data_IF_032490977658
#
_entry.id   IF_032490977658
#
_cell.length_a   1.000
_cell.length_b   1.000
_cell.length_c   1.000
_cell.angle_alpha   90.00
_cell.angle_beta   90.00
_cell.angle_gamma   90.00
#
_symmetry.space_group_name_H-M   'P 1'
#
loop_
_entity.id
_entity.type
_entity.pdbx_description
1 polymer ?
#
# COMPACT_ATOMS: atom_id res chain seq x y z
N UNK A 1 16.59 11.07 5.79
CA UNK A 1 16.25 9.75 6.10
C UNK A 1 15.58 8.81 5.11
N UNK A 2 15.14 7.92 4.94
CA UNK A 2 14.84 7.24 3.77
C UNK A 2 13.87 6.85 4.44
N UNK A 3 12.60 6.78 4.02
CA UNK A 3 11.20 6.38 4.25
C UNK A 3 10.80 5.32 3.30
N UNK A 4 10.20 4.15 3.05
CA UNK A 4 9.79 3.24 2.05
C UNK A 4 8.62 3.53 2.64
N UNK A 5 7.51 4.07 1.56
CA UNK A 5 6.31 4.22 1.79
C UNK A 5 5.50 2.74 1.33
N UNK A 6 6.20 1.80 1.10
CA UNK A 6 5.29 0.51 0.07
C UNK A 6 6.05 -0.78 0.54
N UNK A 7 5.75 -1.29 1.35
CA UNK A 7 6.70 -2.18 1.85
C UNK A 7 5.26 -3.63 2.26
N UNK A 8 6.01 -4.62 2.02
CA UNK A 8 4.89 -6.23 2.73
C UNK A 8 5.68 -6.91 3.31
N UNK A 9 5.10 -7.24 4.90
CA UNK A 9 5.07 -8.09 5.58
C UNK A 9 6.16 -9.25 5.21
N UNK A 10 7.11 -9.89 6.00
CA UNK A 10 7.45 -10.92 5.52
C UNK A 10 7.36 -11.63 6.46
N UNK A 11 5.98 -12.90 6.66
CA UNK A 11 5.74 -13.69 7.29
C UNK A 11 6.33 -14.77 7.49
N UNK A 12 5.84 -15.23 8.61
CA UNK A 12 7.03 -16.94 9.07
C UNK A 12 6.16 -17.55 8.35
N UNK A 13 6.48 -18.94 8.18
CA UNK A 13 5.76 -19.86 7.90
C UNK A 13 4.93 -20.12 8.41
N UNK A 14 4.35 -20.30 9.75
CA UNK A 14 3.04 -20.46 10.71
C UNK A 14 1.72 -19.93 10.27
N UNK A 15 2.54 -18.72 9.47
CA UNK A 15 1.07 -18.15 9.09
C UNK A 15 0.64 -18.57 7.90
N UNK A 16 1.12 -19.45 6.87
CA UNK A 16 0.83 -20.23 5.74
C UNK A 16 -0.02 -21.27 5.95
N UNK A 17 0.55 -22.30 7.23
CA UNK A 17 0.30 -23.05 7.54
C UNK A 17 -1.15 -22.94 8.47
N UNK A 18 -0.98 -21.69 8.98
CA UNK A 18 -2.66 -21.09 9.38
C UNK A 18 -3.87 -21.35 8.38
N UNK A 19 -3.34 -20.10 7.42
CA UNK A 19 -4.41 -20.12 5.93
C UNK A 19 -4.47 -21.24 5.53
N UNK A 20 -3.57 -22.50 5.21
CA UNK A 20 -4.12 -24.10 4.62
C UNK A 20 -5.24 -24.59 6.11
N UNK A 21 -5.03 -24.67 7.18
CA UNK A 21 -5.92 -24.89 8.22
C UNK A 21 -7.40 -24.44 8.17
N UNK A 22 -7.34 -23.01 8.33
CA UNK A 22 -8.69 -22.53 8.15
C UNK A 22 -9.29 -22.53 6.87
N UNK A 23 -8.73 -23.25 5.97
CA UNK A 23 -9.00 -23.10 4.13
C UNK A 23 -9.64 -24.36 3.94
N UNK A 24 -8.79 -25.74 4.78
CA UNK A 24 -9.02 -26.72 5.22
C UNK A 24 -10.57 -27.08 6.31
N UNK A 25 -11.30 -25.87 6.54
CA UNK A 25 -12.03 -26.22 7.92
C UNK A 25 -11.84 -26.81 9.07
N UNK A 26 -10.34 -26.60 9.55
CA UNK A 26 -9.91 -27.16 10.57
C UNK A 26 -9.74 -25.85 11.92
N UNK A 27 -10.34 -24.94 11.20
CA UNK A 27 -10.80 -23.67 12.21
C UNK A 27 -12.30 -23.90 12.73
N UNK A 28 -13.37 -25.21 12.00
CA UNK A 28 -14.79 -24.96 12.39
C UNK A 28 -15.09 -24.88 13.50
N UNK A 29 -13.68 -25.69 14.62
CA UNK A 29 -14.21 -26.20 15.70
C UNK A 29 -13.57 -24.99 16.93
N UNK A 30 -13.26 -23.90 16.62
CA UNK A 30 -12.32 -22.76 17.13
C UNK A 30 -11.16 -22.62 15.76
N UNK A 31 -10.42 -20.89 16.46
CA UNK A 31 -9.86 -20.56 15.32
C UNK A 31 -8.64 -21.48 14.86
N UNK A 32 -7.97 -22.23 15.71
CA UNK A 32 -7.22 -23.09 15.85
C UNK A 32 -5.63 -22.87 15.67
N UNK A 33 -5.52 -21.48 15.70
CA UNK A 33 -3.99 -21.19 15.43
C UNK A 33 -3.39 -21.13 15.91
N UNK A 34 -1.69 -20.99 15.45
CA UNK A 34 -0.52 -21.21 15.76
C UNK A 34 -0.63 -20.02 15.22
N UNK A 35 -0.41 -19.09 16.65
CA UNK A 35 -0.34 -17.52 16.64
C UNK A 35 1.83 -17.69 16.37
N UNK A 36 2.19 -16.99 15.32
CA UNK A 36 3.29 -16.89 14.94
C UNK A 36 4.03 -16.14 16.89
N UNK A 37 5.34 -16.85 17.18
CA UNK A 37 5.79 -16.11 18.17
C UNK A 37 6.94 -15.26 17.64
N UNK A 38 7.84 -14.54 18.65
CA UNK A 38 8.45 -13.73 18.03
C UNK A 38 9.80 -13.82 17.45
N UNK A 39 10.33 -15.28 17.86
CA UNK A 39 11.13 -16.08 17.80
C UNK A 39 11.03 -16.02 15.76
N UNK A 40 9.65 -16.40 15.66
CA UNK A 40 10.03 -16.77 14.38
C UNK A 40 9.80 -15.63 13.44
N UNK A 41 8.90 -14.53 13.98
CA UNK A 41 9.26 -13.57 13.27
C UNK A 41 10.51 -12.90 12.96
N UNK A 42 11.30 -12.79 14.10
CA UNK A 42 12.58 -12.37 13.75
C UNK A 42 13.49 -13.86 13.03
N UNK A 43 13.11 -14.49 12.75
CA UNK A 43 13.76 -15.73 11.87
C UNK A 43 13.51 -15.52 10.28
N UNK A 44 11.65 -15.47 10.25
CA UNK A 44 11.70 -14.63 9.15
C UNK A 44 12.17 -13.51 8.32
N UNK A 45 12.55 -12.39 9.16
CA UNK A 45 12.42 -11.62 9.07
C UNK A 45 14.37 -11.48 8.34
N UNK A 46 14.91 -12.78 9.06
CA UNK A 46 16.84 -12.67 9.15
C UNK A 46 17.10 -13.76 7.80
N UNK A 47 16.13 -14.54 6.95
CA UNK A 47 16.09 -15.38 6.57
C UNK A 47 16.11 -14.87 5.24
N UNK A 48 16.55 -15.80 4.19
CA UNK A 48 16.91 -15.26 2.65
C UNK A 48 15.35 -15.13 2.09
N UNK A 49 15.20 -14.09 1.49
CA UNK A 49 14.01 -14.11 0.58
C UNK A 49 13.99 -13.76 -0.82
N UNK A 50 13.23 -13.14 -1.53
CA UNK A 50 13.14 -12.61 -2.90
C UNK A 50 14.58 -11.55 -3.25
N UNK A 51 15.32 -12.49 -4.14
CA UNK A 51 16.70 -12.17 -4.19
C UNK A 51 17.92 -12.37 -3.33
N UNK A 52 17.72 -13.33 -2.38
CA UNK A 52 18.33 -13.99 -1.87
C UNK A 52 19.57 -13.83 -0.88
N UNK A 53 19.20 -12.13 0.04
CA UNK A 53 19.35 -11.95 1.13
C UNK A 53 17.97 -12.04 2.14
N UNK A 54 18.58 -11.67 3.15
CA UNK A 54 17.10 -11.45 4.03
C UNK A 54 16.54 -9.92 4.04
N UNK A 55 14.94 -9.62 4.42
CA UNK A 55 14.62 -8.53 4.27
C UNK A 55 15.57 -7.65 4.93
N UNK A 56 15.98 -7.64 6.07
CA UNK A 56 16.67 -6.33 6.44
C UNK A 56 18.13 -6.15 6.20
N UNK A 57 18.48 -7.21 5.39
CA UNK A 57 19.53 -6.86 4.85
C UNK A 57 19.11 -5.98 3.29
N UNK A 58 18.22 -6.43 2.80
CA UNK A 58 18.06 -5.97 1.30
C UNK A 58 17.43 -4.60 1.71
N UNK A 59 17.10 -4.22 2.85
CA UNK A 59 16.74 -2.93 3.01
C UNK A 59 17.79 -1.97 3.15
N UNK A 60 19.41 -2.38 3.67
CA UNK A 60 20.41 -1.62 3.88
C UNK A 60 21.23 -1.86 2.67
N UNK A 61 20.99 -2.83 2.28
CA UNK A 61 21.28 -2.80 0.96
C UNK A 61 21.10 -1.73 -0.19
N UNK A 62 20.28 -0.93 -0.06
CA UNK A 62 19.36 0.11 -0.63
C UNK A 62 19.22 1.69 0.59
N UNK A 63 19.69 1.25 1.54
CA UNK A 63 19.77 2.44 2.24
C UNK A 63 18.44 2.94 2.99
N UNK A 64 17.34 1.75 2.57
CA UNK A 64 16.15 2.06 3.29
C UNK A 64 16.56 2.38 4.89
N UNK A 65 15.90 3.43 6.06
CA UNK A 65 16.29 3.44 7.40
C UNK A 65 14.70 2.96 7.77
N UNK A 66 13.58 2.97 7.01
CA UNK A 66 12.20 3.18 7.69
C UNK A 66 11.69 2.54 6.67
N UNK A 67 10.63 1.10 6.68
CA UNK A 67 9.92 0.89 5.54
C UNK A 67 8.60 0.60 6.54
N UNK A 68 7.62 0.89 5.32
CA UNK A 68 5.61 0.97 5.71
C UNK A 68 5.87 -0.57 5.19
N UNK A 69 5.20 -0.95 6.40
CA UNK A 69 4.93 -2.73 5.74
C UNK A 69 3.60 -3.22 6.19
N UNK A 70 2.72 -3.63 5.04
CA UNK A 70 1.40 -3.83 4.90
C UNK A 70 1.24 -5.17 4.27
N UNK A 71 0.28 -6.32 4.77
CA UNK A 71 -0.32 -7.20 3.96
C UNK A 71 0.65 -7.81 2.86
N UNK A 72 0.80 -8.83 2.46
CA UNK A 72 1.32 -9.19 0.94
C UNK A 72 -0.60 -9.46 0.09
N UNK A 73 -0.47 -9.13 -1.11
CA UNK A 73 -2.15 -9.30 -1.71
C UNK A 73 -2.81 -10.93 -1.47
N UNK A 74 -1.49 -11.51 -1.89
CA UNK A 74 -1.99 -12.96 -1.31
C UNK A 74 -2.47 -13.02 -0.27
N UNK A 75 -2.23 -12.58 1.01
CA UNK A 75 -2.37 -12.39 2.24
C UNK A 75 -3.87 -12.14 2.51
N UNK A 76 -4.55 -11.13 1.81
CA UNK A 76 -5.49 -10.69 2.12
C UNK A 76 -7.06 -11.59 1.65
N UNK A 77 -6.67 -12.40 0.77
CA UNK A 77 -7.66 -13.45 0.70
C UNK A 77 -10.05 -12.81 0.37
N UNK A 78 -9.33 -11.68 -0.27
CA UNK A 78 -10.63 -10.79 0.27
C UNK A 78 -11.92 -11.57 -0.73
N UNK A 79 -11.99 -12.40 -1.26
CA UNK A 79 -13.08 -13.26 -2.08
C UNK A 79 -12.87 -14.34 -1.35
N UNK A 80 -12.79 -15.00 -0.07
CA UNK A 80 -13.23 -16.05 0.65
C UNK A 80 -14.00 -15.82 1.34
N UNK A 81 -14.56 -16.62 1.95
CA UNK A 81 -15.96 -16.73 2.83
C UNK A 81 -15.38 -15.54 4.14
N UNK A 82 -16.46 -14.62 4.99
CA UNK A 82 -15.49 -13.27 5.23
C UNK A 82 -15.19 -13.66 6.68
N UNK A 83 -16.03 -14.73 7.39
CA UNK A 83 -15.23 -14.92 8.86
C UNK A 83 -13.77 -15.40 8.48
N UNK A 84 -13.20 -16.16 7.23
CA UNK A 84 -11.74 -16.53 7.27
C UNK A 84 -11.12 -15.44 6.36
N UNK A 85 -12.10 -14.30 5.71
CA UNK A 85 -10.93 -13.41 5.24
C UNK A 85 -10.70 -12.10 6.63
N UNK A 86 -11.42 -12.20 7.94
CA UNK A 86 -11.47 -11.74 9.01
C UNK A 86 -10.45 -12.48 10.08
N UNK A 87 -10.41 -13.85 10.03
CA UNK A 87 -9.09 -14.20 10.79
C UNK A 87 -7.81 -14.10 10.25
N UNK A 88 -7.69 -14.65 8.75
CA UNK A 88 -6.10 -14.04 8.68
C UNK A 88 -5.91 -12.99 8.31
N UNK A 89 -7.00 -11.60 8.08
CA UNK A 89 -6.20 -10.67 8.14
C UNK A 89 -5.82 -10.18 9.40
N UNK A 90 -6.47 -10.70 10.29
CA UNK A 90 -6.22 -10.63 11.81
C UNK A 90 -4.70 -10.73 12.46
N UNK A 91 -4.30 -12.08 12.03
CA UNK A 91 -3.56 -12.47 12.38
C UNK A 91 -2.44 -12.24 11.51
N UNK A 92 -2.61 -11.89 9.97
CA UNK A 92 -1.76 -11.00 9.07
C UNK A 92 -1.17 -9.66 10.17
N UNK A 93 -2.32 -9.14 10.09
CA UNK A 93 -1.90 -7.72 10.94
C UNK A 93 -1.06 -7.81 12.38
N UNK A 94 -1.52 -9.10 13.11
CA UNK A 94 -0.81 -9.50 14.72
C UNK A 94 1.13 -9.63 14.02
N UNK A 95 1.40 -10.17 13.20
CA UNK A 95 2.55 -10.65 12.59
C UNK A 95 3.11 -9.16 12.51
N UNK A 96 2.28 -8.00 11.50
CA UNK A 96 2.60 -6.77 11.46
C UNK A 96 3.42 -5.69 12.66
N UNK A 97 2.26 -5.89 13.65
CA UNK A 97 2.40 -5.40 15.00
C UNK A 97 3.33 -6.06 15.56
N UNK A 98 3.54 -6.98 16.02
CA UNK A 98 4.82 -7.84 16.24
C UNK A 98 6.09 -7.48 15.49
N UNK A 99 6.03 -7.01 14.01
CA UNK A 99 7.69 -7.24 13.40
C UNK A 99 7.92 -5.60 13.93
N UNK A 100 7.22 -4.89 13.72
CA UNK A 100 7.14 -3.66 14.32
C UNK A 100 7.80 -3.04 15.50
N UNK A 101 6.37 -3.85 16.77
CA UNK A 101 7.41 -3.87 17.97
C UNK A 101 8.61 -4.69 18.16
N UNK A 102 9.17 -5.65 17.19
CA UNK A 102 10.63 -6.20 17.43
C UNK A 102 11.58 -4.77 16.90
N UNK A 103 10.84 -4.53 16.10
CA UNK A 103 11.99 -3.64 14.99
C UNK A 103 11.49 -2.05 14.97
N UNK A 104 11.55 -1.12 15.90
CA UNK A 104 10.32 -0.20 16.10
C UNK A 104 11.41 1.11 15.47
N UNK A 105 12.36 1.26 15.01
CA UNK A 105 13.35 1.73 13.99
C UNK A 105 13.26 1.88 12.57
N UNK A 106 12.97 0.13 12.58
CA UNK A 106 13.09 -0.04 10.94
C UNK A 106 11.24 0.22 10.67
N UNK A 107 10.56 -0.47 10.88
CA UNK A 107 9.33 -0.46 10.47
C UNK A 107 8.06 0.45 11.37
N UNK A 108 6.58 0.78 10.13
CA UNK A 108 5.76 1.28 10.66
C UNK A 108 4.58 0.38 10.20
N UNK A 109 3.78 -0.28 10.57
CA UNK A 109 2.64 -1.28 9.90
C UNK A 109 1.08 -0.32 9.49
N UNK A 110 1.06 -0.67 8.44
CA UNK A 110 -0.15 -0.53 7.45
C UNK A 110 -1.07 -1.70 7.45
N UNK A 111 -2.23 -1.32 8.19
CA UNK A 111 -3.18 -2.55 8.52
C UNK A 111 -3.84 -3.18 7.44
N UNK A 112 -4.35 -4.29 7.04
CA UNK A 112 -4.92 -5.11 5.99
C UNK A 112 -6.48 -4.79 6.68
N UNK A 113 -7.38 -4.56 5.88
CA UNK A 113 -9.29 -4.69 6.46
C UNK A 113 -9.24 -5.46 5.76
N UNK A 114 -10.16 -6.61 6.55
CA UNK A 114 -11.16 -7.68 6.20
C UNK A 114 -12.41 -7.64 5.17
N UNK A 115 -12.17 -6.63 4.34
CA UNK A 115 -13.37 -6.11 3.40
C UNK A 115 -13.92 -7.23 2.06
N UNK A 116 -14.96 -7.62 2.29
CA UNK A 116 -15.52 -8.82 1.39
C UNK A 116 -16.35 -8.19 0.37
N UNK A 117 -16.71 -9.06 -0.30
CA UNK A 117 -17.49 -8.70 -1.65
C UNK A 117 -18.76 -8.43 -0.75
N UNK A 118 -19.93 -7.64 -0.90
CA UNK A 118 -21.09 -7.37 -0.52
C UNK A 118 -21.63 -6.84 1.43
N UNK A 119 -19.90 -6.67 1.91
CA UNK A 119 -20.05 -6.75 3.36
C UNK A 119 -19.78 -4.57 3.04
N UNK A 120 -20.36 -4.13 3.93
CA UNK A 120 -20.86 -2.27 4.30
C UNK A 120 -19.21 -2.11 4.96
N UNK A 121 -18.41 -1.21 3.99
CA UNK A 121 -17.21 -0.66 5.26
C UNK A 121 -17.62 -0.53 6.75
N UNK A 122 -18.63 0.34 6.96
CA UNK A 122 -19.30 0.29 8.25
C UNK A 122 -19.07 -0.53 9.26
N UNK A 123 -18.86 -1.63 8.96
CA UNK A 123 -19.03 -3.01 9.72
C UNK A 123 -17.39 -3.43 10.20
N UNK A 124 -16.28 -2.51 9.61
CA UNK A 124 -14.90 -2.75 9.26
C UNK A 124 -13.90 -1.81 10.20
N UNK A 125 -14.92 -0.57 10.81
CA UNK A 125 -14.68 1.00 11.39
C UNK A 125 -14.07 0.13 12.47
N UNK A 126 -14.91 -0.53 13.28
CA UNK A 126 -14.08 -1.20 14.87
C UNK A 126 -13.43 -1.68 15.03
N UNK A 127 -12.87 -2.82 13.35
CA UNK A 127 -11.63 -3.56 13.49
C UNK A 127 -10.58 -2.00 13.15
N UNK A 128 -10.57 -1.31 12.21
CA UNK A 128 -9.76 -0.34 11.98
C UNK A 128 -9.59 0.98 13.38
N UNK A 129 -10.49 0.83 13.58
CA UNK A 129 -10.31 1.59 14.62
C UNK A 129 -9.10 1.04 15.90
N UNK A 130 -9.88 -0.45 16.00
CA UNK A 130 -8.66 -1.06 17.27
C UNK A 130 -7.16 -1.31 16.35
N UNK A 131 -7.16 -1.78 15.23
CA UNK A 131 -5.28 -1.48 15.01
C UNK A 131 -4.92 -0.13 14.79
N UNK A 132 -5.35 1.10 14.90
CA UNK A 132 -4.78 2.24 14.87
C UNK A 132 -4.52 2.71 16.24
N UNK A 133 -5.31 2.43 17.61
CA UNK A 133 -5.50 2.90 18.87
C UNK A 133 -4.50 1.85 19.75
N UNK A 134 -4.87 0.41 19.08
CA UNK A 134 -4.53 -0.27 20.14
C UNK A 134 -3.09 -1.05 19.65
N UNK A 135 -2.95 -1.17 18.30
CA UNK A 135 -1.64 -1.79 17.71
C UNK A 135 -0.76 -0.77 16.71
N UNK A 136 -1.16 0.32 17.50
CA UNK A 136 -0.19 1.41 16.40
C UNK A 136 -0.18 2.23 15.18
N UNK A 137 -1.19 0.78 14.59
CA UNK A 137 -0.95 1.13 12.74
C UNK A 137 -1.03 2.38 12.45
N UNK A 138 -0.62 2.82 11.73
CA UNK A 138 -0.26 4.50 10.84
C UNK A 138 -0.96 4.65 9.62
N UNK A 139 -1.62 3.79 9.29
CA UNK A 139 -2.70 3.52 7.97
C UNK A 139 -3.34 2.58 7.67
N UNK A 140 -3.79 2.10 6.70
CA UNK A 140 -4.43 1.12 6.17
C UNK A 140 -4.75 0.68 5.01
N UNK A 141 -5.06 -0.39 4.62
CA UNK A 141 -4.73 -0.75 2.71
C UNK A 141 -6.18 -0.35 2.22
N UNK A 142 -6.26 0.52 1.35
CA UNK A 142 -7.82 0.21 0.48
C UNK A 142 -7.87 -0.31 -0.60
N UNK A 143 -7.95 -1.69 -0.90
CA UNK A 143 -8.52 -2.88 -1.62
C UNK A 143 -9.90 -2.48 -2.35
N UNK A 144 -9.10 -1.77 -3.68
CA UNK A 144 -10.69 -1.57 -4.96
C UNK A 144 -11.25 -2.20 -5.15
N UNK A 145 -10.97 -3.57 -5.54
CA UNK A 145 -11.73 -4.81 -5.52
C UNK A 145 -11.32 -6.25 -5.03
N UNK A 146 -12.27 -6.09 -3.84
CA UNK A 146 -12.34 -7.26 -2.80
C UNK A 146 -13.01 -8.33 -3.35
N UNK A 147 -13.84 -8.03 -4.57
CA UNK A 147 -14.07 -9.37 -5.10
C UNK A 147 -13.08 -10.39 -6.16
N UNK A 148 -12.26 -9.56 -6.12
CA UNK A 148 -10.88 -10.24 -6.81
C UNK A 148 -11.01 -10.81 -7.81
N UNK A 149 -11.78 -9.93 -8.85
CA UNK A 149 -12.56 -10.34 -10.25
C UNK A 149 -13.31 -11.24 -10.27
N UNK A 150 -14.14 -12.01 -9.01
CA UNK A 150 -14.78 -13.33 -9.30
C UNK A 150 -15.97 -13.25 -9.64
N UNK A 151 -16.59 -11.89 -10.31
CA UNK A 151 -17.69 -11.65 -11.16
C UNK A 151 -18.90 -10.54 -9.57
N UNK A 152 -18.26 -10.85 -8.51
CA UNK A 152 -19.36 -10.69 -7.49
C UNK A 152 -18.50 -8.56 -7.40
N UNK A 153 -19.43 -7.84 -8.00
CA UNK A 153 -19.02 -6.36 -7.80
C UNK A 153 -18.67 -5.66 -6.80
N UNK A 154 -17.57 -4.80 -6.38
CA UNK A 154 -18.17 -4.02 -5.19
C UNK A 154 -18.10 -2.00 -6.04
N UNK A 155 -18.99 -1.33 -5.13
CA UNK A 155 -18.81 0.05 -5.42
C UNK A 155 -17.57 0.39 -5.36
N UNK A 156 -17.02 1.01 -6.88
CA UNK A 156 -16.15 2.07 -6.59
C UNK A 156 -15.49 2.93 -5.46
N UNK A 157 -14.12 3.29 -6.03
CA UNK A 157 -13.93 4.14 -4.15
C UNK A 157 -14.62 5.36 -4.36
N UNK A 158 -15.03 5.91 -5.15
CA UNK A 158 -15.40 7.12 -5.13
C UNK A 158 -16.78 7.57 -4.92
N UNK A 159 -17.55 5.78 -4.63
CA UNK A 159 -18.92 5.89 -4.69
C UNK A 159 -19.29 6.46 -2.84
N UNK A 160 -20.67 6.81 -2.21
CA UNK A 160 -20.64 7.01 -0.89
C UNK A 160 -20.54 5.73 0.12
N UNK A 161 -20.86 4.33 -0.83
CA UNK A 161 -20.52 2.90 -0.01
C UNK A 161 -19.50 3.10 1.13
N UNK A 162 -18.25 3.74 0.28
CA UNK A 162 -16.65 4.26 1.49
C UNK A 162 -16.54 5.11 2.31
N UNK A 163 -17.65 5.66 2.35
CA UNK A 163 -17.74 6.79 2.99
C UNK A 163 -17.74 6.75 4.49
N UNK A 164 -18.33 5.64 5.67
CA UNK A 164 -17.91 5.32 6.63
C UNK A 164 -16.72 4.95 6.78
N UNK A 165 -16.28 4.19 6.45
CA UNK A 165 -14.47 4.07 6.20
C UNK A 165 -13.74 5.16 5.95
N UNK A 166 -13.66 6.80 5.10
CA UNK A 166 -13.11 7.97 5.31
C UNK A 166 -13.72 8.49 6.22
N UNK A 167 -14.79 8.65 6.88
CA UNK A 167 -14.87 9.03 8.13
C UNK A 167 -14.11 8.88 9.29
N UNK A 168 -13.70 7.38 9.26
CA UNK A 168 -13.13 6.77 10.40
C UNK A 168 -11.72 7.45 9.96
N UNK A 169 -10.80 6.91 8.97
CA UNK A 169 -9.79 7.42 8.59
C UNK A 169 -9.28 8.82 8.75
N UNK A 170 -10.33 10.07 8.73
CA UNK A 170 -10.15 11.37 9.01
C UNK A 170 -10.30 11.52 10.32
N UNK A 171 -11.20 10.99 10.98
CA UNK A 171 -11.16 11.29 12.47
C UNK A 171 -9.98 10.46 13.16
N UNK A 172 -9.28 9.52 12.50
CA UNK A 172 -8.14 8.77 12.66
C UNK A 172 -6.72 9.94 12.52
N UNK A 173 -7.05 10.48 11.61
CA UNK A 173 -6.10 11.05 11.19
C UNK A 173 -4.75 10.46 10.19
N UNK A 174 -4.90 9.27 9.70
CA UNK A 174 -4.75 8.27 9.05
C UNK A 174 -5.22 8.53 7.26
N UNK A 175 -3.62 7.94 6.32
CA UNK A 175 -4.36 7.58 5.18
C UNK A 175 -4.61 6.18 4.65
N UNK A 176 -5.09 6.11 4.03
CA UNK A 176 -5.55 4.79 3.29
C UNK A 176 -4.59 4.41 1.82
N UNK A 177 -3.79 3.66 1.55
CA UNK A 177 -3.07 2.75 1.00
C UNK A 177 -3.82 2.29 -0.10
N UNK A 178 -4.15 2.81 -1.32
CA UNK A 178 -4.69 1.74 -2.32
C UNK A 178 -3.70 0.82 -2.94
N UNK A 179 -4.14 -0.60 -2.90
CA UNK A 179 -3.77 -1.70 -3.16
C UNK A 179 -4.39 -2.95 -3.35
N UNK A 180 -5.04 -3.49 -4.58
CA UNK A 180 -5.08 -4.33 -4.98
C UNK A 180 -4.89 -5.90 -3.87
N UNK A 181 -5.78 -6.85 -4.15
CA UNK A 181 -4.91 -8.12 -3.69
C UNK A 181 -4.73 -9.49 -4.62
N UNK A 182 -5.44 -10.27 -4.37
CA UNK A 182 -5.70 -11.23 -5.77
C UNK A 182 -6.60 -11.10 -6.59
N UNK A 183 -6.34 -12.15 -7.93
CA UNK A 183 -6.77 -11.95 -9.12
C UNK A 183 -7.86 -12.60 -9.46
N UNK A 184 -8.71 -13.80 -9.86
CA UNK A 184 -9.22 -14.78 -10.02
C UNK A 184 -9.96 -14.36 -11.77
N UNK A 185 -9.55 -13.68 -12.20
CA UNK A 185 -9.41 -13.53 -13.83
C UNK A 185 -8.19 -13.90 -14.29
N UNK A 186 -8.63 -15.00 -15.28
CA UNK A 186 -7.78 -15.57 -16.00
C UNK A 186 -7.01 -15.05 -16.89
N UNK A 187 -7.57 -13.50 -17.60
CA UNK A 187 -7.89 -12.69 -18.44
C UNK A 187 -6.11 -11.68 -17.59
N UNK A 188 -6.21 -11.66 -17.04
CA UNK A 188 -5.11 -10.76 -16.00
C UNK A 188 -3.90 -11.44 -15.39
N UNK A 189 -2.79 -10.96 -15.73
CA UNK A 189 -1.70 -11.16 -14.70
C UNK A 189 -1.88 -10.11 -13.94
N UNK A 190 -0.81 -11.17 -12.60
CA UNK A 190 -1.12 -10.66 -11.31
C UNK A 190 -0.62 -8.88 -11.07
N UNK A 191 0.37 -8.26 -11.76
CA UNK A 191 0.77 -7.00 -11.70
C UNK A 191 -0.48 -6.20 -12.81
N UNK A 192 -0.61 -6.66 -14.21
CA UNK A 192 -1.88 -5.71 -14.76
C UNK A 192 -3.10 -5.87 -14.31
N UNK A 193 -3.47 -6.59 -13.10
CA UNK A 193 -4.58 -6.55 -11.56
C UNK A 193 -4.51 -5.24 -11.27
N UNK A 194 -3.35 -5.25 -10.89
CA UNK A 194 -2.96 -3.97 -10.20
C UNK A 194 -3.34 -2.69 -10.64
N UNK A 195 -2.62 -2.29 -11.89
CA UNK A 195 -2.25 -1.52 -12.36
C UNK A 195 -4.10 -1.13 -12.93
N UNK A 196 -4.90 -1.83 -13.26
CA UNK A 196 -6.62 -1.81 -13.69
C UNK A 196 -7.35 -1.00 -12.94
N UNK A 197 -6.56 -1.91 -11.15
CA UNK A 197 -7.69 -1.13 -10.19
C UNK A 197 -7.58 -0.07 -9.49
N UNK A 198 -6.12 0.01 -9.97
CA UNK A 198 -5.64 1.46 -9.37
C UNK A 198 -6.25 2.43 -10.06
N UNK A 199 -6.10 2.44 -11.78
CA UNK A 199 -6.86 3.00 -12.83
C UNK A 199 -8.41 3.46 -12.32
N UNK A 200 -8.94 2.40 -11.79
CA UNK A 200 -10.14 2.30 -11.53
C UNK A 200 -10.63 3.19 -10.61
N UNK A 201 -9.50 2.54 -9.38
CA UNK A 201 -9.70 3.86 -8.26
C UNK A 201 -9.34 5.00 -8.14
N UNK A 202 -8.77 5.44 -9.25
CA UNK A 202 -7.89 6.91 -9.38
C UNK A 202 -9.12 7.67 -9.75
N UNK A 203 -9.23 7.44 -11.18
CA UNK A 203 -10.65 7.71 -12.07
C UNK A 203 -11.99 8.16 -11.48
N UNK A 204 -12.41 6.66 -9.75
CA UNK A 204 -13.20 7.00 -9.76
C UNK A 204 -13.36 8.02 -8.43
N UNK A 205 -12.38 7.83 -7.71
CA UNK A 205 -12.06 9.21 -6.38
C UNK A 205 -12.06 10.50 -7.36
N UNK A 206 -11.52 10.90 -8.24
CA UNK A 206 -11.42 12.03 -8.61
C UNK A 206 -12.42 12.82 -9.63
N UNK A 207 -13.14 11.77 -10.14
CA UNK A 207 -14.27 12.04 -10.41
C UNK A 207 -15.40 12.51 -9.90
N UNK A 208 -15.84 12.08 -8.45
CA UNK A 208 -16.73 11.54 -7.43
C UNK A 208 -16.34 12.88 -6.70
N UNK A 209 -17.47 13.31 -5.61
CA UNK A 209 -16.98 14.58 -4.35
C UNK A 209 -16.57 13.89 -3.15
N UNK A 210 -15.77 12.79 -3.00
CA UNK A 210 -15.21 12.34 -1.64
C UNK A 210 -14.25 13.40 -1.36
N UNK A 211 -13.48 14.30 -2.18
CA UNK A 211 -11.94 15.46 -1.59
C UNK A 211 -13.07 16.45 -1.39
N UNK A 212 -14.26 16.72 -2.03
CA UNK A 212 -15.47 17.76 -1.36
C UNK A 212 -16.19 17.41 -0.16
N UNK A 213 -16.30 16.10 0.26
CA UNK A 213 -16.83 15.86 1.31
C UNK A 213 -15.84 15.78 2.58
N UNK A 214 -14.97 15.27 2.01
CA UNK A 214 -13.45 14.86 2.93
C UNK A 214 -12.31 15.53 2.54
N UNK A 215 -12.51 17.13 2.69
CA UNK A 215 -11.04 17.94 2.29
C UNK A 215 -9.75 17.51 2.91
N UNK A 216 -10.06 16.88 3.81
CA UNK A 216 -8.44 16.31 4.94
C UNK A 216 -8.32 14.95 4.81
N UNK A 217 -9.08 14.30 4.07
CA UNK A 217 -9.06 12.87 3.65
C UNK A 217 -7.65 12.49 3.04
N UNK A 218 -6.82 11.49 3.26
CA UNK A 218 -5.45 11.25 2.63
C UNK A 218 -5.71 9.85 1.98
N UNK A 219 -5.29 9.66 0.65
CA UNK A 219 -5.35 8.62 -0.01
C UNK A 219 -3.60 8.63 -0.84
N UNK A 220 -3.16 7.54 -0.55
CA UNK A 220 -1.66 7.10 -1.24
C UNK A 220 -2.30 6.08 -2.12
N UNK A 221 -1.44 6.39 -3.51
CA UNK A 221 -2.32 5.12 -4.58
C UNK A 221 -0.42 4.58 -4.38
N UNK A 222 -0.65 3.20 -5.08
CA UNK A 222 0.32 2.41 -5.31
C UNK A 222 0.72 2.20 -6.66
N UNK A 223 2.29 1.75 -7.09
CA UNK A 223 2.93 1.63 -8.34
C UNK A 223 2.45 3.32 -9.12
N UNK A 224 2.99 4.21 -8.65
CA UNK A 224 2.24 5.74 -9.34
C UNK A 224 1.04 6.16 -9.95
N UNK A 225 0.26 5.46 -9.55
CA UNK A 225 -1.17 5.80 -9.68
C UNK A 225 -2.05 4.86 -10.88
N UNK A 226 -1.50 3.90 -11.16
CA UNK A 226 -1.15 3.12 -12.41
C UNK A 226 -0.98 3.65 -13.66
N UNK A 227 -1.37 3.56 -14.63
CA UNK A 227 -1.45 4.29 -16.36
C UNK A 227 -1.83 5.79 -15.75
N UNK A 228 -2.85 6.09 -15.05
CA UNK A 228 -3.32 7.24 -14.92
C UNK A 228 -2.15 8.49 -14.99
N UNK A 229 -1.14 9.15 -14.64
CA UNK A 229 -0.36 9.71 -14.97
C UNK A 229 0.55 10.07 -16.54
N UNK A 230 0.46 8.81 -16.80
CA UNK A 230 0.91 9.28 -18.33
C UNK A 230 -0.59 9.38 -19.49
N UNK A 231 -1.79 8.98 -18.75
CA UNK A 231 -2.98 9.60 -19.59
C UNK A 231 -3.74 10.01 -19.03
N UNK A 232 -3.47 10.86 -18.18
CA UNK A 232 -4.09 11.49 -18.10
C UNK A 232 -5.32 13.11 -18.43
N UNK A 233 -4.21 13.56 -19.79
CA UNK A 233 -4.76 13.97 -20.61
C UNK A 233 -6.42 13.55 -21.31
N UNK A 234 -6.38 12.37 -21.56
CA UNK A 234 -7.77 11.99 -22.44
C UNK A 234 -8.77 11.74 -21.02
N UNK A 235 -8.81 11.94 -19.52
CA UNK A 235 -9.56 12.20 -18.66
C UNK A 235 -9.76 13.49 -18.47
N UNK A 236 -8.86 14.70 -18.60
CA UNK A 236 -9.01 16.11 -18.69
C UNK A 236 -10.11 16.22 -19.66
N UNK A 237 -9.86 15.52 -21.28
CA UNK A 237 -11.03 16.34 -21.99
C UNK A 237 -12.38 16.03 -21.62
N UNK A 238 -12.70 14.81 -20.47
CA UNK A 238 -13.98 14.65 -19.71
C UNK A 238 -14.52 15.88 -18.97
N UNK A 239 -13.57 16.48 -18.41
CA UNK A 239 -13.86 17.11 -17.20
C UNK A 239 -13.85 18.84 -18.08
N UNK A 240 -12.84 18.94 -18.96
CA UNK A 240 -13.71 20.32 -19.46
C UNK A 240 -14.87 20.70 -20.63
N UNK A 241 -15.30 19.09 -20.93
CA UNK A 241 -16.79 19.17 -21.28
C UNK A 241 -17.60 19.69 -20.03
N UNK A 242 -17.32 19.58 -18.73
CA UNK A 242 -18.70 20.06 -17.64
C UNK A 242 -18.30 21.29 -17.56
N UNK A 243 -18.98 22.32 -17.62
CA UNK A 243 -18.93 23.64 -16.83
C UNK A 243 -18.29 23.52 -15.47
N UNK A 244 -17.91 24.51 -15.52
CA UNK A 244 -17.44 24.22 -13.67
C UNK A 244 -17.07 23.34 -13.06
N UNK A 245 -16.89 21.95 -13.72
CA UNK A 245 -15.96 20.95 -13.06
C UNK A 245 -14.50 21.54 -12.85
N UNK A 246 -13.59 20.87 -11.67
CA UNK A 246 -12.29 20.51 -11.31
C UNK A 246 -11.32 20.15 -12.65
N UNK A 247 -10.34 20.72 -13.28
CA UNK A 247 -9.95 20.04 -14.26
C UNK A 247 -8.95 18.61 -13.67
N UNK A 248 -9.22 17.67 -14.44
CA UNK A 248 -8.54 16.37 -14.11
C UNK A 248 -7.30 16.52 -13.79
N UNK A 249 -6.36 16.95 -14.14
CA UNK A 249 -4.82 17.47 -13.66
C UNK A 249 -4.87 18.13 -12.09
N UNK A 250 -5.86 19.36 -12.42
CA UNK A 250 -5.72 20.01 -10.55
C UNK A 250 -6.13 18.87 -9.92
N UNK A 251 -7.08 18.32 -10.38
CA UNK A 251 -7.94 17.12 -8.66
C UNK A 251 -6.92 15.97 -8.58
N UNK A 252 -5.95 15.75 -9.71
CA UNK A 252 -4.53 14.26 -9.21
C UNK A 252 -4.25 14.50 -7.82
N UNK A 253 -4.13 16.29 -7.48
CA UNK A 253 -3.10 16.84 -6.53
C UNK A 253 -3.90 16.34 -5.62
N UNK A 254 -5.50 15.96 -5.41
CA UNK A 254 -5.87 15.38 -3.88
C UNK A 254 -5.46 14.26 -3.67
N UNK A 255 -4.77 13.51 -4.31
CA UNK A 255 -4.10 12.12 -3.63
C UNK A 255 -2.49 12.09 -3.97
N UNK A 256 -2.05 10.75 -3.04
CA UNK A 256 -0.58 11.08 -2.94
C UNK A 256 -0.14 9.54 -4.02
N UNK A 257 0.85 9.67 -4.39
CA UNK A 257 1.48 8.53 -5.16
C UNK A 257 2.97 8.04 -4.67
N UNK A 258 2.99 6.72 -4.44
CA UNK A 258 4.38 5.95 -4.31
C UNK A 258 5.15 6.14 -5.97
N UNK A 259 6.55 5.98 -5.42
CA UNK A 259 7.56 5.47 -6.69
C UNK A 259 8.18 4.51 -7.35
N UNK A 260 6.77 3.55 -7.01
CA UNK A 260 6.89 1.68 -6.92
C UNK A 260 7.11 1.69 -8.91
N UNK A 261 8.02 2.35 -9.62
CA UNK A 261 7.52 2.50 -11.01
C UNK A 261 9.41 2.31 -11.41
N UNK A 262 9.51 1.08 -11.72
CA UNK A 262 11.46 0.68 -11.66
C UNK A 262 11.95 1.60 -12.98
N UNK A 263 11.84 2.80 -13.80
CA UNK A 263 12.40 3.66 -14.39
C UNK A 263 12.47 4.82 -14.37
N UNK A 264 13.16 5.37 -14.53
CA UNK A 264 13.74 7.13 -14.29
C UNK A 264 13.09 7.80 -15.29
N UNK A 265 12.32 7.56 -16.74
CA UNK A 265 11.20 8.20 -17.28
C UNK A 265 10.07 8.13 -16.33
N UNK A 266 9.54 7.21 -16.23
CA UNK A 266 8.28 6.84 -15.48
C UNK A 266 8.24 7.61 -13.88
N UNK A 267 8.99 7.79 -13.45
CA UNK A 267 9.66 8.46 -12.51
C UNK A 267 9.61 9.81 -12.56
N UNK A 268 10.15 10.71 -13.57
CA UNK A 268 10.25 11.81 -14.46
C UNK A 268 8.78 12.42 -14.47
N UNK A 269 8.25 11.40 -15.15
CA UNK A 269 7.12 11.78 -15.70
C UNK A 269 5.93 12.29 -14.37
N UNK A 270 5.80 10.95 -13.57
CA UNK A 270 5.00 11.18 -11.93
C UNK A 270 5.24 12.26 -11.77
N UNK A 271 6.56 13.10 -11.57
CA UNK A 271 6.93 14.09 -10.59
C UNK A 271 6.46 15.53 -11.57
N UNK A 272 6.50 15.36 -12.31
CA UNK A 272 6.21 16.41 -13.60
C UNK A 272 4.39 16.73 -13.54
N UNK A 273 4.20 15.09 -13.67
CA UNK A 273 2.35 15.14 -13.81
C UNK A 273 1.68 15.93 -12.35
N UNK A 274 2.24 15.23 -10.92
CA UNK A 274 1.42 15.37 -9.67
C UNK A 274 2.05 16.34 -8.68
N UNK A 275 3.23 16.70 -9.27
CA UNK A 275 4.46 17.49 -8.39
C UNK A 275 4.72 16.94 -7.62
N UNK A 276 6.24 16.95 -7.07
CA UNK A 276 6.97 16.06 -5.77
C UNK A 276 6.31 16.11 -4.55
N UNK A 277 5.68 17.39 -4.02
CA UNK A 277 4.70 17.21 -2.77
C UNK A 277 4.09 16.00 -3.06
N UNK A 278 3.26 15.60 -3.88
CA UNK A 278 2.24 14.44 -3.68
C UNK A 278 3.31 13.15 -3.88
N UNK A 279 4.19 13.15 -4.02
CA UNK A 279 4.86 11.71 -4.51
C UNK A 279 6.19 10.95 -3.23
N UNK A 280 5.79 10.02 -2.53
CA UNK A 280 6.34 9.78 -1.50
C UNK A 280 6.92 8.32 -2.02
N UNK A 281 8.15 8.21 -1.34
CA UNK A 281 9.10 7.44 -1.44
C UNK A 281 8.43 5.63 -1.25
N UNK A 282 8.73 5.06 -2.54
CA UNK A 282 8.02 3.48 -2.00
C UNK A 282 8.93 2.65 -2.91
N UNK A 283 9.21 1.12 -2.96
CA UNK A 283 10.36 0.61 -3.88
C UNK A 283 9.42 -1.15 -3.56
N UNK A 284 8.55 -1.41 -2.64
CA UNK A 284 7.79 -3.06 -2.77
C UNK A 284 8.99 -3.65 -2.08
N UNK A 285 9.77 -3.58 -2.22
CA UNK A 285 11.26 -4.38 -2.07
C UNK A 285 11.42 -5.09 -0.20
N UNK A 286 11.19 -6.26 -0.19
CA UNK A 286 11.56 -7.26 -1.20
C UNK A 286 10.32 -7.56 -2.31
N UNK A 287 10.22 -7.59 -3.21
CA UNK A 287 8.88 -7.63 -3.78
C UNK A 287 9.14 -8.32 -5.28
N UNK A 288 8.11 -7.59 -5.94
CA UNK A 288 7.91 -7.65 -8.00
C UNK A 288 9.67 -7.50 -8.08
N UNK A 289 9.75 -6.04 -7.94
CA UNK A 289 11.12 -5.68 -8.98
C UNK A 289 12.62 -5.96 -7.81
N UNK A 290 12.62 -6.41 -6.90
CA UNK A 290 13.60 -7.44 -6.57
C UNK A 290 14.79 -8.41 -7.62
N UNK A 291 15.05 -8.16 -8.88
CA UNK A 291 15.50 -8.90 -9.51
C UNK A 291 16.55 -7.94 -10.24
N UNK A 292 17.81 -8.59 -10.71
CA UNK A 292 18.89 -8.11 -11.04
C UNK A 292 18.31 -7.92 -12.89
N UNK A 293 18.54 -6.71 -13.53
CA UNK A 293 18.47 -6.58 -14.74
C UNK A 293 20.08 -6.67 -15.23
N UNK A 294 19.84 -7.90 -16.21
CA UNK A 294 21.19 -8.62 -16.79
C UNK A 294 22.00 -7.31 -17.54
N UNK A 295 21.40 -6.62 -18.29
CA UNK A 295 22.23 -5.58 -18.72
C UNK A 295 22.85 -4.99 -18.05
N UNK A 296 22.20 -4.41 -17.02
CA UNK A 296 22.87 -3.01 -16.30
C UNK A 296 23.93 -3.75 -14.57
N UNK A 297 23.14 -4.91 -14.42
CA UNK A 297 23.43 -5.96 -13.29
C UNK A 297 22.87 -4.71 -11.72
N UNK A 298 22.22 -4.13 -12.21
CA UNK A 298 21.51 -3.51 -10.86
C UNK A 298 20.17 -4.17 -10.82
N UNK A 299 19.56 -3.76 -9.40
CA UNK A 299 18.14 -4.29 -8.90
C UNK A 299 16.90 -3.32 -9.67
N UNK A 300 16.03 -3.88 -10.45
CA UNK A 300 15.04 -2.78 -10.13
C UNK A 300 14.70 -1.91 -8.93
N UNK A 301 14.16 -2.47 -8.12
CA UNK A 301 13.80 -1.94 -7.70
C UNK A 301 14.71 -0.73 -6.51
N UNK A 302 15.75 -0.98 -7.06
CA UNK A 302 16.78 0.51 -6.61
C UNK A 302 16.72 1.65 -6.88
N UNK A 303 15.15 2.30 -6.78
CA UNK A 303 14.75 3.50 -7.46
C UNK A 303 14.99 4.64 -6.77
N UNK A 304 15.88 4.38 -5.81
CA UNK A 304 16.39 5.68 -5.05
C UNK A 304 17.76 6.13 -5.32
N UNK A 305 18.27 5.30 -6.08
CA UNK A 305 19.37 5.80 -6.72
C UNK A 305 18.86 6.70 -8.18
N UNK A 306 17.89 5.79 -8.58
CA UNK A 306 17.58 6.64 -9.86
C UNK A 306 17.17 8.32 -9.78
N UNK A 307 16.19 7.86 -8.59
CA UNK A 307 15.71 9.44 -8.03
C UNK A 307 16.81 10.28 -7.47
N UNK A 308 18.05 10.40 -7.11
CA UNK A 308 18.40 10.83 -6.89
C UNK A 308 19.41 11.25 -7.60
N UNK A 309 19.58 10.56 -8.82
CA UNK A 309 20.29 10.89 -10.40
C UNK A 309 19.33 11.91 -11.31
N UNK A 310 18.29 12.43 -10.34
CA UNK A 310 16.96 12.83 -11.50
C UNK A 310 17.84 14.55 -11.37
N UNK A 311 18.43 15.29 -12.41
CA UNK A 311 19.39 16.46 -12.22
C UNK A 311 18.56 17.56 -11.63
N UNK A 312 17.28 17.53 -12.20
CA UNK A 312 16.28 18.57 -12.42
C UNK A 312 15.61 18.89 -10.64
N UNK A 313 15.80 17.60 -10.19
CA UNK A 313 15.41 17.74 -8.65
C UNK A 313 16.54 18.36 -7.43
N UNK A 314 15.59 19.45 -6.90
CA UNK A 314 16.39 20.26 -5.76
C UNK A 314 16.58 19.18 -4.86
N UNK A 315 17.84 19.48 -3.75
CA UNK A 315 17.76 18.63 -2.83
C UNK A 315 16.64 18.88 -2.08
N UNK A 316 15.80 19.84 -1.90
CA UNK A 316 14.37 20.36 -1.46
C UNK A 316 13.10 19.29 -1.76
N UNK A 317 13.47 19.01 -3.14
CA UNK A 317 12.78 17.90 -3.95
C UNK A 317 12.44 16.78 -3.07
N UNK A 318 13.81 16.29 -3.27
CA UNK A 318 14.36 14.83 -3.08
C UNK A 318 14.41 14.70 -1.20
N UNK A 319 14.31 15.57 -0.80
CA UNK A 319 14.11 15.64 0.78
C UNK A 319 12.28 15.33 1.11
N UNK A 320 11.63 16.35 0.26
CA UNK A 320 10.11 15.80 0.16
C UNK A 320 9.83 14.67 0.12
N UNK A 321 10.14 14.14 -1.10
CA UNK A 321 10.17 12.38 -1.82
C UNK A 321 10.40 11.59 -0.94
N UNK A 322 11.59 11.86 -0.58
CA UNK A 322 12.46 10.60 0.63
C UNK A 322 11.71 10.40 2.01
N UNK A 323 11.61 11.73 2.54
CA UNK A 323 10.98 12.11 4.07
C UNK A 323 9.85 12.22 4.31
N UNK A 324 9.60 13.92 4.06
CA UNK A 324 8.87 14.63 4.76
C UNK A 324 7.34 14.45 4.32
N UNK A 325 7.51 14.13 2.63
CA UNK A 325 5.75 13.70 2.53
C UNK A 325 5.20 12.47 3.23
N UNK A 326 5.78 11.45 3.37
CA UNK A 326 5.98 10.27 4.51
C UNK A 326 5.65 10.46 5.75
N UNK A 327 6.36 11.57 6.35
CA UNK A 327 6.44 11.77 7.40
C UNK A 327 4.85 12.50 7.68
N UNK A 328 4.61 13.92 6.83
CA UNK A 328 3.17 14.35 7.03
C UNK A 328 2.18 13.26 6.71
N UNK A 329 1.80 12.41 5.63
CA UNK A 329 1.00 11.44 5.36
C UNK A 329 0.49 10.57 6.57
N UNK A 330 1.50 10.00 7.12
CA UNK A 330 1.51 9.18 8.01
C UNK A 330 1.43 9.77 9.55
N UNK A 331 1.78 10.82 9.67
CA UNK A 331 1.81 11.52 11.06
C UNK A 331 3.37 10.82 11.40
N UNK A 332 4.15 10.60 10.96
CA UNK A 332 5.53 9.66 11.69
C UNK A 332 5.92 10.78 12.61
N UNK A 333 6.13 10.36 13.42
CA UNK A 333 6.94 11.02 14.67
C UNK A 333 8.22 9.93 14.85
N UNK A 334 9.09 10.82 13.77
CA UNK A 334 10.74 10.19 13.79
C UNK A 334 12.03 10.83 14.34
N UNK A 335 11.99 10.53 15.68
CA UNK A 335 12.97 10.96 16.47
C UNK A 335 14.00 10.03 15.34
N UNK A 336 15.22 10.60 14.74
CA UNK A 336 15.95 9.88 13.98
C UNK A 336 17.68 10.25 14.86
N UNK A 337 17.49 9.82 15.44
CA UNK A 337 19.12 9.88 15.95
C UNK A 337 19.81 8.95 14.45
N UNK A 338 20.49 9.68 14.06
CA UNK A 338 21.49 9.76 13.40
C UNK A 338 22.39 8.41 13.55
N UNK A 339 22.34 7.37 13.09
CA UNK A 339 23.52 5.91 13.58
C UNK A 339 24.77 7.15 13.30
N UNK A 340 25.15 7.05 14.49
CA UNK A 340 26.92 7.28 13.98
C UNK A 340 27.60 6.59 13.42
#
# INVERSE_FOLDING_TARGET
>A
VIIDSHGHVTAPDSLYVYKAQILAHRGAHGRGGNLANDEEVRQALNSPVFGGSSHLDQLKEVGTDMQLVSPRPYQMMTSEHPRLVQWFVEETNNIIAKQVQLYPNTFRGVCGLPLTPGISPKAIVPYLEKCVKEQGFVGCLLNPDPGECSGVETPPLGDRFWYPLYEKMVELDIPGHIHSTGCRSERLTYSLHFINEENIAVVSLLTSTVFKDFPTLKILVSHGGGAIPYQFARFEASSLRRPGATRFSDAMRNLYYDTVLYSKDALELLFKTVGVDRCLFGTERPGVGTVKDPRTGRWLDETRFTIEAIDWLTAEDKKKIFEDNAKKVFNLKVAVEAAV
#
